data_IF_486013321196
#
_entry.id   IF_486013321196
#
_cell.length_a   1.000
_cell.length_b   1.000
_cell.length_c   1.000
_cell.angle_alpha   90.00
_cell.angle_beta   90.00
_cell.angle_gamma   90.00
#
_symmetry.space_group_name_H-M   'P 1'
#
loop_
_entity.id
_entity.type
_entity.pdbx_description
1 polymer ?
#
# COMPACT_ATOMS: atom_id res chain seq x y z
N UNK A 1 -6.07 -29.74 -3.53
CA UNK A 1 -5.67 -28.66 -4.25
C UNK A 1 -5.68 -27.38 -2.98
N UNK A 2 -4.33 -26.82 -3.18
CA UNK A 2 -3.27 -25.95 -1.78
C UNK A 2 -3.54 -24.82 -2.13
N UNK A 3 -4.17 -23.71 -2.76
CA UNK A 3 -4.07 -22.62 -3.43
C UNK A 3 -4.12 -21.69 -2.21
N UNK A 4 -4.34 -22.05 -1.09
CA UNK A 4 -4.04 -21.38 0.41
C UNK A 4 -2.50 -21.03 0.89
N UNK A 5 -2.08 -22.15 0.48
CA UNK A 5 -0.71 -22.88 0.76
C UNK A 5 0.19 -22.37 -0.54
N UNK A 6 -0.25 -21.64 -1.56
CA UNK A 6 0.54 -20.91 -2.39
C UNK A 6 0.18 -19.27 -1.95
N UNK A 7 -0.99 -19.02 -1.59
CA UNK A 7 -1.05 -17.35 -1.32
C UNK A 7 -0.40 -17.63 0.10
N UNK A 8 -0.08 -18.24 1.11
CA UNK A 8 0.62 -17.94 2.12
C UNK A 8 2.26 -17.89 1.93
N UNK A 9 2.58 -18.70 0.44
CA UNK A 9 4.38 -18.49 0.54
C UNK A 9 4.10 -17.13 -0.87
N UNK A 10 3.44 -16.63 -1.20
CA UNK A 10 3.22 -15.37 -1.63
C UNK A 10 3.83 -14.26 -0.54
N UNK A 11 2.87 -14.34 0.13
CA UNK A 11 2.51 -13.53 1.15
C UNK A 11 4.02 -13.04 2.08
N UNK A 12 4.35 -14.76 2.11
CA UNK A 12 6.16 -14.57 2.81
C UNK A 12 7.12 -13.59 1.68
N UNK A 13 7.13 -13.94 0.85
CA UNK A 13 8.23 -13.35 -0.33
C UNK A 13 7.89 -11.91 -0.21
N UNK A 14 6.50 -11.40 -0.32
CA UNK A 14 5.95 -10.30 -0.04
C UNK A 14 7.13 -9.64 0.86
N UNK A 15 6.48 -10.37 2.06
CA UNK A 15 7.16 -9.75 3.10
C UNK A 15 8.33 -9.44 3.38
N UNK A 16 9.15 -10.30 3.01
CA UNK A 16 10.68 -10.57 3.04
C UNK A 16 11.30 -9.62 1.87
N UNK A 17 10.27 -9.34 0.94
CA UNK A 17 11.07 -8.26 -0.20
C UNK A 17 10.67 -6.72 0.56
N UNK A 18 9.57 -6.49 1.08
CA UNK A 18 9.18 -5.91 1.55
C UNK A 18 10.00 -5.01 2.82
N UNK A 19 10.35 -5.98 4.01
CA UNK A 19 11.54 -5.54 4.39
C UNK A 19 13.25 -5.32 3.97
N UNK A 20 13.17 -5.95 3.15
CA UNK A 20 14.68 -5.83 2.75
C UNK A 20 14.72 -4.41 2.09
N UNK A 21 13.40 -4.05 1.50
CA UNK A 21 13.44 -2.73 0.45
C UNK A 21 13.39 -1.57 2.25
N UNK A 22 12.93 -1.84 3.00
CA UNK A 22 12.37 -0.65 4.15
C UNK A 22 13.76 -1.19 4.78
N UNK A 23 14.51 -2.05 5.35
CA UNK A 23 15.88 -2.19 5.93
C UNK A 23 16.96 -1.07 5.41
N UNK A 24 16.84 -0.27 4.20
CA UNK A 24 17.94 0.21 3.87
C UNK A 24 18.04 2.13 4.16
N UNK A 25 16.64 2.23 4.63
CA UNK A 25 16.25 3.58 5.13
C UNK A 25 17.12 4.29 6.04
N UNK A 26 17.77 5.45 6.05
CA UNK A 26 18.49 5.93 6.79
C UNK A 26 18.11 6.31 8.05
N UNK A 27 18.79 6.70 9.14
CA UNK A 27 18.62 7.22 10.42
C UNK A 27 18.35 8.94 10.18
N UNK A 28 18.84 9.41 9.40
CA UNK A 28 18.28 10.84 8.82
C UNK A 28 16.99 11.00 8.71
N UNK A 29 16.07 9.85 8.91
CA UNK A 29 14.46 9.94 8.41
C UNK A 29 14.18 10.04 9.85
N UNK A 30 15.05 10.16 11.16
CA UNK A 30 14.31 10.08 12.29
C UNK A 30 13.52 11.51 12.72
N UNK A 31 12.09 11.23 13.18
CA UNK A 31 11.20 12.69 13.21
C UNK A 31 11.14 13.49 11.90
N UNK A 32 11.39 13.32 10.84
CA UNK A 32 10.41 13.73 9.61
C UNK A 32 9.40 12.62 9.13
N UNK A 33 8.85 13.54 8.28
CA UNK A 33 7.47 12.46 7.21
C UNK A 33 8.18 11.86 6.41
N UNK A 34 7.71 10.98 5.92
CA UNK A 34 8.05 9.47 5.34
C UNK A 34 6.68 9.02 4.78
N UNK A 35 6.91 9.34 3.23
CA UNK A 35 5.62 8.70 2.57
C UNK A 35 5.92 7.19 1.87
N UNK A 36 5.10 6.34 1.98
CA UNK A 36 5.48 5.30 1.39
C UNK A 36 4.27 4.72 0.14
N UNK A 37 4.95 4.57 -0.91
CA UNK A 37 4.09 3.78 -1.88
C UNK A 37 4.04 2.32 -2.06
N UNK A 38 3.06 1.37 -1.58
CA UNK A 38 2.89 0.03 -2.28
C UNK A 38 2.39 -0.02 -3.08
N UNK A 39 3.31 -0.02 -4.26
CA UNK A 39 2.73 -1.04 -5.85
C UNK A 39 2.80 -2.82 -5.58
N UNK A 40 2.05 -3.79 -5.78
CA UNK A 40 1.83 -5.01 -6.05
C UNK A 40 2.52 -4.99 -7.30
N UNK A 41 3.14 -5.94 -7.95
CA UNK A 41 4.49 -5.41 -8.43
C UNK A 41 3.53 -6.45 -10.10
N UNK A 42 2.48 -7.89 -9.29
CA UNK A 42 1.73 -8.65 -10.24
C UNK A 42 0.58 -8.04 -10.60
N UNK A 43 0.14 -7.11 -9.78
CA UNK A 43 -1.03 -6.42 -10.51
C UNK A 43 -0.44 -5.03 -11.30
N UNK A 44 0.34 -5.03 -11.48
CA UNK A 44 0.80 -4.13 -12.65
C UNK A 44 1.00 -4.23 -14.12
N UNK A 45 -0.22 -2.72 -14.43
CA UNK A 45 -0.77 -3.44 -16.11
C UNK A 45 -1.67 -4.80 -16.78
N UNK A 46 -1.82 -5.52 -15.15
CA UNK A 46 -2.71 -6.79 -15.34
C UNK A 46 -4.19 -6.45 -15.36
N UNK A 47 -4.64 -5.26 -14.87
CA UNK A 47 -5.96 -4.72 -14.57
C UNK A 47 -6.82 -5.66 -13.33
N UNK A 48 -5.95 -6.59 -12.82
CA UNK A 48 -6.23 -7.11 -11.40
C UNK A 48 -5.89 -5.99 -10.33
N UNK A 49 -7.18 -5.71 -9.96
CA UNK A 49 -7.16 -5.30 -8.16
C UNK A 49 -7.29 -6.06 -7.20
N UNK A 50 -6.21 -5.78 -6.29
CA UNK A 50 -6.05 -6.33 -4.68
C UNK A 50 -7.14 -6.58 -4.13
N UNK A 51 -7.56 -7.42 -3.51
CA UNK A 51 -8.52 -6.85 -2.67
C UNK A 51 -8.35 -6.13 -1.50
N UNK A 52 -9.16 -6.10 -0.67
CA UNK A 52 -9.09 -4.93 0.63
C UNK A 52 -8.54 -5.43 1.28
N UNK A 53 -8.62 -6.65 2.13
CA UNK A 53 -7.69 -8.01 2.84
C UNK A 53 -6.69 -7.86 2.66
N UNK A 54 -5.86 -8.19 1.41
CA UNK A 54 -4.57 -8.25 1.06
C UNK A 54 -4.01 -7.22 1.58
N UNK A 55 -4.48 -5.86 0.99
CA UNK A 55 -3.80 -4.36 1.20
C UNK A 55 -3.99 -4.11 2.86
N UNK A 56 -5.06 -4.58 3.47
CA UNK A 56 -4.78 -4.17 4.59
C UNK A 56 -3.79 -4.70 5.53
N UNK A 57 -3.34 -6.11 5.24
CA UNK A 57 -2.51 -7.06 5.41
C UNK A 57 -1.00 -6.90 5.66
N UNK A 58 -0.57 -6.24 3.99
CA UNK A 58 0.54 -5.20 3.72
C UNK A 58 0.74 -3.82 4.34
N UNK A 59 -0.41 -3.58 4.59
CA UNK A 59 0.06 -2.02 5.02
C UNK A 59 0.18 -1.99 6.88
N UNK A 60 -0.58 -3.18 7.25
CA UNK A 60 -0.04 -3.15 8.48
C UNK A 60 1.14 -4.27 8.78
N UNK A 61 1.36 -4.84 7.86
CA UNK A 61 3.23 -5.32 7.79
C UNK A 61 4.05 -4.04 7.83
N UNK A 62 4.32 -3.28 6.77
CA UNK A 62 4.90 -2.09 6.87
C UNK A 62 4.57 -1.13 8.20
N UNK A 63 3.65 -0.76 8.65
CA UNK A 63 3.40 -0.36 9.38
C UNK A 63 4.10 -0.67 11.02
N UNK A 64 4.11 -1.69 11.33
CA UNK A 64 4.79 -2.63 12.40
C UNK A 64 6.37 -2.79 11.75
N UNK A 65 6.16 -2.64 11.03
CA UNK A 65 7.74 -2.90 10.64
C UNK A 65 8.72 -1.54 10.54
N UNK A 66 8.15 -0.65 10.71
CA UNK A 66 8.43 0.85 10.75
C UNK A 66 8.92 0.59 12.23
N UNK A 67 7.84 0.43 13.07
CA UNK A 67 7.80 0.46 14.48
C UNK A 67 9.06 -0.35 14.98
N UNK A 68 9.32 -1.27 14.83
CA UNK A 68 10.50 -2.22 14.92
C UNK A 68 11.59 -1.57 14.62
N UNK A 69 11.78 -0.89 13.23
CA UNK A 69 13.01 -0.22 13.15
C UNK A 69 13.49 0.76 13.41
N UNK A 70 12.15 1.56 14.12
CA UNK A 70 12.36 2.99 14.65
C UNK A 70 11.79 2.92 16.06
N UNK A 71 12.29 2.35 17.24
CA UNK A 71 11.56 1.34 18.28
C UNK A 71 11.38 2.97 19.26
N UNK A 72 11.72 3.58 18.86
CA UNK A 72 12.31 5.45 20.02
C UNK A 72 10.70 6.39 19.61
N UNK A 73 10.96 7.47 20.33
CA UNK A 73 10.14 8.58 19.78
C UNK A 73 10.05 8.95 18.97
N UNK A 74 11.45 9.15 18.41
CA UNK A 74 12.13 9.78 16.99
C UNK A 74 11.65 9.01 15.83
N UNK A 75 10.79 8.22 15.77
CA UNK A 75 10.66 7.21 14.64
C UNK A 75 10.15 8.28 13.67
N UNK A 76 10.04 8.10 11.70
CA UNK A 76 9.38 9.33 10.91
C UNK A 76 8.03 8.73 11.58
N UNK A 77 7.40 10.16 10.84
CA UNK A 77 5.69 9.51 10.95
C UNK A 77 5.58 9.51 9.66
N UNK A 78 4.56 8.41 9.41
CA UNK A 78 4.21 7.67 8.34
C UNK A 78 3.20 8.58 7.05
N UNK A 79 3.18 8.05 6.34
CA UNK A 79 1.92 8.24 5.56
C UNK A 79 2.09 6.78 4.47
N UNK A 80 0.93 6.18 4.41
CA UNK A 80 0.72 4.74 3.56
C UNK A 80 -0.48 5.11 2.50
N UNK A 81 0.40 4.74 1.16
CA UNK A 81 -0.06 4.83 -0.27
C UNK A 81 -0.54 3.60 -0.87
N UNK A 82 -1.75 3.75 -1.79
CA UNK A 82 -1.87 2.42 -2.41
C UNK A 82 -1.57 2.70 -3.69
N UNK A 83 -0.81 1.75 -4.71
CA UNK A 83 -0.47 2.60 -6.15
C UNK A 83 -0.88 1.34 -7.00
N UNK A 84 -1.33 0.25 -6.88
CA UNK A 84 -2.30 -0.59 -7.77
C UNK A 84 -2.80 -0.13 -8.54
N UNK A 85 -4.01 -0.72 -9.06
CA UNK A 85 -4.96 -0.45 -10.35
C UNK A 85 -6.01 -0.08 -9.50
N UNK A 86 -6.63 1.07 -9.24
CA UNK A 86 -7.81 1.75 -8.73
C UNK A 86 -8.78 2.54 -9.41
N UNK A 87 -10.01 2.50 -9.68
CA UNK A 87 -11.06 2.71 -10.39
C UNK A 87 -12.15 3.48 -9.73
N UNK A 88 -12.72 3.94 -10.15
CA UNK A 88 -14.53 4.74 -9.77
C UNK A 88 -14.84 3.14 -9.18
N UNK A 89 -14.72 1.57 -9.41
CA UNK A 89 -15.50 1.18 -8.67
C UNK A 89 -15.45 0.42 -7.56
N UNK A 90 -13.48 0.39 -7.34
CA UNK A 90 -12.84 0.03 -6.54
C UNK A 90 -12.41 0.97 -5.06
N UNK A 91 -12.55 2.09 -5.60
CA UNK A 91 -11.81 3.51 -5.06
C UNK A 91 -12.51 3.86 -3.44
N UNK A 92 -13.82 3.18 -3.22
CA UNK A 92 -14.93 3.81 -2.48
C UNK A 92 -13.87 2.89 -0.99
N UNK A 93 -14.60 1.10 -1.68
CA UNK A 93 -14.07 0.13 -0.99
C UNK A 93 -12.41 0.38 -0.21
N UNK A 94 -11.86 0.56 -0.61
CA UNK A 94 -10.09 1.09 -0.79
C UNK A 94 -10.14 2.04 0.09
N UNK A 95 -10.90 3.21 0.30
CA UNK A 95 -10.61 4.43 1.21
C UNK A 95 -11.38 4.25 2.24
N UNK A 96 -12.00 2.93 2.65
CA UNK A 96 -12.40 2.77 3.84
C UNK A 96 -11.37 1.83 5.04
N UNK A 97 -10.18 1.60 4.12
CA UNK A 97 -8.89 1.32 5.16
C UNK A 97 -8.19 1.61 6.07
N UNK A 98 -8.49 1.36 6.94
CA UNK A 98 -8.01 2.73 7.89
C UNK A 98 -6.60 3.04 8.17
N UNK A 99 -5.55 2.34 7.69
CA UNK A 99 -4.26 2.38 7.24
C UNK A 99 -3.80 3.47 6.40
N UNK A 100 -4.67 3.47 5.45
CA UNK A 100 -4.06 4.09 4.15
C UNK A 100 -4.44 5.63 4.11
N UNK A 101 -3.59 6.24 3.74
CA UNK A 101 -4.09 7.81 3.76
C UNK A 101 -4.16 8.10 2.18
N UNK A 102 -4.10 7.56 1.67
CA UNK A 102 -3.87 7.96 -0.29
C UNK A 102 -3.57 7.02 -0.89
N UNK A 103 -3.82 7.39 -2.29
CA UNK A 103 -3.65 6.62 -3.47
C UNK A 103 -2.79 7.01 -4.70
N UNK A 104 -1.78 6.30 -5.31
CA UNK A 104 -1.05 6.90 -6.64
C UNK A 104 -2.14 6.42 -8.04
N UNK A 105 -3.07 7.32 -8.45
CA UNK A 105 -3.63 6.82 -9.49
C UNK A 105 -2.71 7.17 -10.74
N UNK A 106 -2.73 5.89 -11.50
CA UNK A 106 -2.39 6.16 -12.94
C UNK A 106 -2.90 6.52 -14.01
N UNK A 107 -3.40 5.50 -15.10
CA UNK A 107 -3.98 5.60 -16.04
C UNK A 107 -5.26 6.39 -16.12
N UNK A 108 -6.05 5.95 -14.99
CA UNK A 108 -7.84 6.09 -14.62
C UNK A 108 -7.18 8.22 -14.31
N UNK A 109 -6.40 8.71 -13.54
CA UNK A 109 -6.38 9.91 -13.89
C UNK A 109 -6.06 10.80 -14.98
N UNK A 110 -5.82 10.19 -16.48
CA UNK A 110 -5.99 10.65 -17.49
C UNK A 110 -7.02 10.73 -17.76
N UNK A 111 -8.38 10.37 -17.05
CA UNK A 111 -9.83 10.34 -18.08
C UNK A 111 -10.42 11.42 -17.02
N UNK A 112 -10.86 12.50 -17.46
CA UNK A 112 -11.52 13.46 -16.46
C UNK A 112 -12.60 13.00 -15.22
N UNK A 113 -13.70 12.36 -16.68
CA UNK A 113 -14.85 11.60 -16.11
C UNK A 113 -14.63 10.56 -14.80
N UNK A 114 -13.53 9.57 -15.23
CA UNK A 114 -13.06 8.93 -13.98
C UNK A 114 -12.25 9.27 -12.72
N UNK A 115 -12.05 10.59 -13.08
CA UNK A 115 -11.39 10.67 -11.96
C UNK A 115 -11.70 11.79 -11.04
N UNK A 116 -12.70 12.78 -12.00
CA UNK A 116 -13.70 13.09 -11.39
C UNK A 116 -14.66 12.38 -9.82
N UNK A 117 -14.70 11.57 -10.89
CA UNK A 117 -15.74 9.85 -10.00
C UNK A 117 -15.17 9.32 -8.66
N UNK A 118 -14.18 9.32 -9.06
CA UNK A 118 -13.23 8.49 -8.04
C UNK A 118 -13.07 9.45 -6.83
N UNK A 119 -12.59 10.78 -6.86
CA UNK A 119 -12.67 12.27 -5.59
C UNK A 119 -13.96 11.89 -5.32
N UNK A 120 -14.88 11.97 -5.79
CA UNK A 120 -16.65 12.12 -5.28
C UNK A 120 -16.61 10.84 -4.50
N UNK A 121 -16.23 9.34 -4.60
CA UNK A 121 -16.29 8.49 -3.43
C UNK A 121 -15.34 8.36 -2.53
N UNK A 122 -14.23 9.02 -3.03
CA UNK A 122 -12.89 9.20 -1.64
C UNK A 122 -13.40 9.53 -0.39
N UNK A 123 -12.91 9.06 0.65
CA UNK A 123 -13.45 9.72 1.79
C UNK A 123 -12.26 10.39 2.54
#
# INVERSE_FOLDING_TARGET
>A
MYWWKAWWKRREKIFEVIKKQLSILPDSIRGKNLDIAYEPVWAIGTGLVASKQYIEDVLSYINNLIKELYSDENRPNIRLFYGGSVDENSVEELSSIALLDGFLIGSASADFEKFKNMLNKMR
#
